data_IF_975697317395
#
_entry.id   IF_975697317395
#
_cell.length_a   1.000
_cell.length_b   1.000
_cell.length_c   1.000
_cell.angle_alpha   90.00
_cell.angle_beta   90.00
_cell.angle_gamma   90.00
#
_symmetry.space_group_name_H-M   'P 1'
#
loop_
_entity.id
_entity.type
_entity.pdbx_description
1 polymer ?
#
# COMPACT_ATOMS: atom_id res chain seq x y z
N UNK A 1 -5.94 12.49 12.18
CA UNK A 1 -7.15 12.75 12.11
C UNK A 1 -7.07 14.44 12.94
N UNK A 2 -6.77 14.11 13.82
CA UNK A 2 -6.61 16.04 15.00
C UNK A 2 -6.16 17.13 14.00
N UNK A 3 -4.93 16.94 13.62
CA UNK A 3 -4.27 17.93 12.27
C UNK A 3 -4.83 17.90 11.03
N UNK A 4 -5.44 17.43 10.45
CA UNK A 4 -6.31 17.30 8.85
C UNK A 4 -7.82 18.16 9.54
N UNK A 5 -8.74 17.36 10.62
CA UNK A 5 -10.06 17.60 10.79
C UNK A 5 -10.90 16.99 9.08
N UNK A 6 -12.03 17.44 8.68
CA UNK A 6 -12.83 16.92 7.83
C UNK A 6 -11.95 16.91 6.82
N UNK A 7 -10.69 16.99 6.30
CA UNK A 7 -10.13 16.65 5.15
C UNK A 7 -9.53 15.29 5.23
N UNK A 8 -9.65 14.56 6.48
CA UNK A 8 -8.97 13.02 6.99
C UNK A 8 -10.44 12.50 6.93
N UNK A 9 -9.96 11.15 6.43
CA UNK A 9 -11.35 10.43 6.73
C UNK A 9 -10.79 8.87 7.05
N UNK A 10 -10.94 8.04 7.67
CA UNK A 10 -11.10 7.10 8.30
C UNK A 10 -11.68 5.88 7.52
N UNK A 11 -11.21 4.66 6.77
CA UNK A 11 -11.87 4.06 6.24
C UNK A 11 -12.18 2.52 6.57
N UNK A 12 -12.94 1.75 6.46
CA UNK A 12 -13.06 0.30 6.74
C UNK A 12 -12.17 -0.19 5.32
N UNK A 13 -11.28 -1.33 5.51
CA UNK A 13 -10.55 -2.11 4.56
C UNK A 13 -11.63 -2.51 3.17
N UNK A 14 -12.76 -2.86 3.77
CA UNK A 14 -13.99 -3.30 3.59
C UNK A 14 -14.60 -2.80 2.00
N UNK A 15 -14.51 -1.36 2.68
CA UNK A 15 -15.22 -0.69 1.67
C UNK A 15 -14.61 -0.20 0.30
N UNK A 16 -13.26 -0.69 0.21
CA UNK A 16 -12.56 -0.66 -1.14
C UNK A 16 -12.58 -1.68 -2.07
N UNK A 17 -13.50 -2.74 -1.86
CA UNK A 17 -14.40 -3.84 -2.61
C UNK A 17 -15.84 -3.68 -2.74
N UNK A 18 -16.57 -2.61 -1.83
CA UNK A 18 -17.94 -2.22 -2.37
C UNK A 18 -17.99 -1.44 -3.53
N UNK A 19 -19.43 -1.54 -4.07
CA UNK A 19 -19.86 -0.93 -5.03
C UNK A 19 -19.88 0.53 -5.07
N UNK A 20 -20.22 1.05 -3.68
CA UNK A 20 -20.35 2.86 -3.37
C UNK A 20 -19.21 3.04 -3.20
N UNK A 21 -18.84 3.99 -4.20
CA UNK A 21 -17.22 4.88 -4.42
C UNK A 21 -17.18 6.20 -3.27
N UNK A 22 -18.55 6.75 -3.02
CA UNK A 22 -18.35 8.10 -1.94
C UNK A 22 -17.46 8.53 -1.52
N UNK A 23 -16.79 7.61 -0.82
CA UNK A 23 -16.01 7.77 0.64
C UNK A 23 -14.66 8.38 -0.57
N UNK A 24 -14.80 8.30 -1.78
CA UNK A 24 -13.39 8.68 -2.75
C UNK A 24 -13.46 10.07 -2.63
N UNK A 25 -13.97 10.89 -2.31
CA UNK A 25 -14.15 12.46 -2.79
C UNK A 25 -15.12 12.91 -1.34
N UNK A 26 -14.73 14.16 -1.37
CA UNK A 26 -14.77 15.14 -0.09
C UNK A 26 -13.84 14.87 1.25
N UNK A 27 -12.41 14.49 0.80
CA UNK A 27 -11.09 14.28 1.83
C UNK A 27 -9.77 14.65 0.55
N UNK A 28 -9.27 15.09 1.64
CA UNK A 28 -7.51 15.18 1.23
C UNK A 28 -6.96 14.13 1.38
N UNK A 29 -6.69 13.18 2.22
CA UNK A 29 -6.41 11.92 3.15
C UNK A 29 -7.26 10.87 3.16
N UNK A 30 -7.33 9.73 2.63
CA UNK A 30 -8.29 8.58 3.60
C UNK A 30 -7.39 7.71 4.10
N UNK A 31 -7.44 7.77 4.94
CA UNK A 31 -6.37 6.43 6.05
C UNK A 31 -7.23 5.60 5.99
N UNK A 32 -6.61 4.54 5.15
CA UNK A 32 -7.77 2.72 5.81
C UNK A 32 -6.07 2.18 6.57
N UNK A 33 -6.68 1.86 7.64
CA UNK A 33 -6.30 1.18 8.73
C UNK A 33 -6.30 -0.51 8.76
N UNK A 34 -5.08 -1.09 9.21
CA UNK A 34 -5.21 -2.77 8.99
C UNK A 34 -5.76 -3.26 7.57
N UNK A 35 -4.94 -2.60 6.77
CA UNK A 35 -5.57 -3.30 5.21
C UNK A 35 -4.72 -4.26 4.83
N UNK A 36 -5.53 -5.46 4.26
CA UNK A 36 -5.21 -7.11 4.13
C UNK A 36 -5.83 -6.97 2.88
N UNK A 37 -5.51 -7.12 1.31
CA UNK A 37 -6.47 -7.24 0.57
C UNK A 37 -6.52 -8.66 0.30
N UNK A 38 -6.78 -10.30 0.63
CA UNK A 38 -6.56 -11.54 0.45
C UNK A 38 -7.64 -12.43 -0.86
N UNK A 39 -7.41 -13.73 -1.11
CA UNK A 39 -8.15 -14.14 -1.77
C UNK A 39 -8.22 -13.64 -3.05
N UNK A 40 -9.27 -14.55 -3.96
CA UNK A 40 -8.92 -14.61 -5.80
C UNK A 40 -9.32 -13.16 -6.19
N UNK A 41 -10.17 -12.43 -5.26
CA UNK A 41 -10.72 -10.54 -5.53
C UNK A 41 -9.02 -10.33 -5.55
N UNK A 42 -7.87 -10.29 -5.15
CA UNK A 42 -7.22 -9.25 -4.38
C UNK A 42 -6.80 -8.58 -5.68
N UNK A 43 -6.76 -8.62 -6.95
CA UNK A 43 -5.96 -8.25 -7.81
C UNK A 43 -7.57 -7.16 -8.59
N UNK A 44 -8.68 -7.27 -8.52
CA UNK A 44 -9.97 -6.74 -8.68
C UNK A 44 -9.83 -5.35 -7.67
N UNK A 45 -9.33 -5.98 -6.84
CA UNK A 45 -9.75 -4.53 -5.74
C UNK A 45 -8.79 -3.76 -5.79
N UNK A 46 -7.00 -4.10 -6.53
CA UNK A 46 -6.22 -3.57 -6.30
C UNK A 46 -6.73 -2.48 -7.99
N UNK A 47 -6.96 -3.39 -8.90
CA UNK A 47 -7.03 -2.73 -10.41
C UNK A 47 -8.33 -1.46 -10.13
N UNK A 48 -9.03 -1.70 -9.04
CA UNK A 48 -10.17 -1.00 -9.21
C UNK A 48 -9.64 -0.01 -8.46
N UNK A 49 -8.90 0.35 -7.29
CA UNK A 49 -8.18 1.53 -6.41
C UNK A 49 -7.58 2.36 -7.50
N UNK A 50 -6.78 1.60 -8.43
CA UNK A 50 -5.98 2.50 -8.87
C UNK A 50 -6.07 4.39 -9.86
N UNK A 51 -7.48 4.19 -10.32
CA UNK A 51 -8.22 5.24 -10.86
C UNK A 51 -7.94 6.52 -9.54
N UNK A 52 -8.58 5.39 -8.43
CA UNK A 52 -8.35 6.82 -7.60
C UNK A 52 -7.88 6.98 -7.16
N UNK A 53 -6.53 6.23 -7.25
CA UNK A 53 -5.14 7.56 -6.66
C UNK A 53 -4.78 8.20 -8.08
N UNK A 54 -4.95 7.43 -9.37
CA UNK A 54 -3.93 8.12 -10.10
C UNK A 54 -4.69 9.51 -11.36
N UNK A 55 -6.09 8.98 -11.23
CA UNK A 55 -7.00 10.31 -12.26
C UNK A 55 -7.04 11.62 -11.86
N UNK A 56 -6.83 12.38 -12.14
CA UNK A 56 -7.38 13.87 -11.70
C UNK A 56 -8.97 14.02 -12.09
N UNK A 57 -9.86 13.09 -12.62
CA UNK A 57 -11.22 13.09 -12.46
C UNK A 57 -11.59 11.14 -12.11
N UNK A 58 -12.57 11.57 -11.22
CA UNK A 58 -13.31 10.24 -10.61
C UNK A 58 -14.87 10.06 -10.85
N UNK A 59 -14.97 9.02 -11.43
CA UNK A 59 -16.25 8.82 -11.09
C UNK A 59 -17.00 7.92 -10.17
N UNK A 60 -17.82 8.63 -8.92
CA UNK A 60 -18.01 7.92 -7.79
C UNK A 60 -19.72 7.33 -8.04
N UNK A 61 -19.84 6.80 -7.12
CA UNK A 61 -21.26 6.31 -7.18
C UNK A 61 -21.58 6.00 -5.54
N UNK A 62 -22.85 7.32 -5.37
CA UNK A 62 -23.51 6.75 -3.86
C UNK A 62 -24.69 6.26 -4.09
N UNK A 63 -25.22 5.88 -2.97
CA UNK A 63 -26.61 4.91 -2.82
C UNK A 63 -27.63 5.59 -2.50
N UNK A 64 -28.55 5.55 -3.92
CA UNK A 64 -29.76 6.23 -4.58
C UNK A 64 -29.30 7.42 -4.91
N UNK A 65 -28.03 7.70 -5.98
CA UNK A 65 -27.97 8.58 -6.49
C UNK A 65 -27.11 8.32 -8.12
N UNK A 66 -27.09 8.96 -8.82
CA UNK A 66 -26.52 8.57 -10.16
C UNK A 66 -25.01 9.10 -9.70
N UNK A 67 -24.56 8.38 -10.90
CA UNK A 67 -22.96 8.26 -10.93
C UNK A 67 -22.85 9.82 -12.02
N UNK A 68 -21.51 10.09 -10.94
CA UNK A 68 -21.14 11.54 -11.16
C UNK A 68 -19.10 11.50 -11.14
N UNK A 69 -19.15 12.62 -12.12
CA UNK A 69 -17.54 12.42 -12.36
C UNK A 69 -17.21 14.16 -11.25
N UNK A 70 -16.29 13.53 -10.41
CA UNK A 70 -15.88 14.51 -9.66
C UNK A 70 -14.34 15.15 -9.61
N UNK A 71 -14.21 15.90 -9.42
CA UNK A 71 -11.91 16.31 -9.15
C UNK A 71 -11.76 14.94 -8.29
N UNK A 72 -10.40 14.40 -8.20
CA UNK A 72 -9.74 14.11 -7.53
C UNK A 72 -8.92 14.58 -6.92
N UNK A 73 -8.73 15.02 -5.37
CA UNK A 73 -7.86 16.02 -4.68
C UNK A 73 -7.21 14.40 -3.54
N UNK A 74 -7.81 13.10 -3.61
CA UNK A 74 -7.89 12.32 -2.27
C UNK A 74 -6.58 11.77 -2.80
N UNK A 75 -5.36 11.63 -1.19
CA UNK A 75 -4.21 10.89 -1.05
C UNK A 75 -5.01 9.46 -0.21
N UNK A 76 -4.11 8.62 -0.29
CA UNK A 76 -4.12 7.20 0.38
C UNK A 76 -2.55 7.00 1.56
N UNK A 77 -3.50 6.86 2.29
CA UNK A 77 -2.26 6.31 3.80
C UNK A 77 -2.94 4.91 4.27
N UNK A 78 -2.22 3.83 3.55
CA UNK A 78 -2.64 2.34 3.71
C UNK A 78 -1.84 2.48 4.90
N UNK A 79 -2.18 1.65 6.07
CA UNK A 79 -1.76 0.95 7.26
C UNK A 79 -2.03 -0.57 7.06
N UNK A 80 -0.50 -1.03 7.61
CA UNK A 80 -0.69 -2.59 7.44
C UNK A 80 0.52 -3.22 8.66
N UNK A 81 0.25 -4.13 9.25
CA UNK A 81 0.92 -5.32 10.05
C UNK A 81 1.33 -6.58 8.94
N UNK A 82 0.92 -6.48 7.85
CA UNK A 82 1.44 -7.68 7.14
C UNK A 82 2.16 -7.16 5.99
N UNK A 83 3.38 -7.57 5.71
CA UNK A 83 4.06 -8.09 4.55
C UNK A 83 3.64 -8.51 3.17
N UNK A 84 3.19 -8.82 2.90
CA UNK A 84 1.59 -9.59 1.93
C UNK A 84 0.10 -9.01 1.92
N UNK A 85 0.54 -7.36 2.23
CA UNK A 85 -1.18 -7.04 2.96
C UNK A 85 -1.75 -6.02 1.02
N UNK A 86 -0.60 -5.72 0.39
CA UNK A 86 -1.39 -5.63 -1.27
C UNK A 86 -0.25 -6.62 -2.01
N UNK A 87 -1.15 -6.81 -3.15
CA UNK A 87 -0.43 -7.47 -4.35
C UNK A 87 0.01 -6.26 -5.50
N UNK A 88 1.20 -6.07 -5.00
CA UNK A 88 1.96 -4.95 -6.12
C UNK A 88 2.97 -6.05 -6.60
N UNK A 89 3.07 -5.29 -7.99
CA UNK A 89 4.10 -5.71 -8.54
C UNK A 89 5.09 -4.95 -8.67
N UNK A 90 6.49 -5.38 -9.93
CA UNK A 90 7.13 -4.29 -10.44
C UNK A 90 7.50 -3.44 -10.91
N UNK A 91 6.05 -3.29 -11.98
CA UNK A 91 5.83 -2.46 -12.83
C UNK A 91 4.75 -1.52 -11.93
N UNK A 92 4.24 -1.73 -10.86
CA UNK A 92 3.65 -0.56 -10.30
C UNK A 92 4.09 0.67 -9.70
N UNK A 93 3.75 1.95 -10.06
CA UNK A 93 4.52 2.99 -9.79
C UNK A 93 3.58 3.72 -8.79
N UNK A 94 2.98 3.33 -8.16
CA UNK A 94 1.51 3.88 -7.57
C UNK A 94 2.17 4.13 -5.59
N UNK A 95 2.59 3.16 -5.03
CA UNK A 95 3.07 2.71 -4.21
C UNK A 95 4.01 3.11 -3.96
N UNK A 96 4.38 4.10 -2.60
CA UNK A 96 5.30 3.57 -1.82
C UNK A 96 5.20 2.99 -0.63
N UNK A 97 5.87 2.06 -0.36
CA UNK A 97 6.16 0.86 0.86
C UNK A 97 6.93 1.49 1.71
N UNK A 98 6.59 1.21 2.89
CA UNK A 98 7.94 1.91 4.10
C UNK A 98 7.10 0.94 5.29
N UNK A 99 8.46 0.55 6.18
CA UNK A 99 8.01 -0.81 6.53
C UNK A 99 8.97 -0.18 7.67
N UNK A 100 8.12 -0.04 9.14
CA UNK A 100 8.59 0.63 10.86
C UNK A 100 9.95 -0.23 10.87
N UNK A 101 11.01 0.89 11.21
CA UNK A 101 12.52 -0.02 11.58
C UNK A 101 12.20 -1.35 12.87
N UNK A 102 11.26 -1.05 13.89
CA UNK A 102 11.01 -1.87 14.85
C UNK A 102 9.58 -2.93 14.25
N UNK A 103 9.67 -4.36 14.39
CA UNK A 103 9.40 -5.25 13.53
C UNK A 103 8.36 -6.30 14.47
N UNK A 104 8.38 -5.80 15.89
CA UNK A 104 7.61 -6.73 17.01
C UNK A 104 7.85 -6.14 18.44
N UNK A 105 7.31 -7.02 19.21
CA UNK A 105 6.68 -6.13 20.43
C UNK A 105 7.98 -6.16 21.07
N UNK A 106 8.86 -6.89 21.01
CA UNK A 106 10.26 -7.00 22.24
C UNK A 106 11.14 -6.10 21.57
N UNK A 107 11.28 -6.04 20.41
CA UNK A 107 12.45 -4.97 19.94
C UNK A 107 11.39 -3.34 19.88
N UNK A 108 10.30 -3.56 20.31
CA UNK A 108 9.33 -1.99 20.57
C UNK A 108 10.18 -1.97 22.50
N UNK A 109 9.80 -2.93 22.99
CA UNK A 109 9.89 -2.67 24.72
C UNK A 109 11.32 -2.26 24.85
N UNK A 110 12.49 -3.16 23.73
CA UNK A 110 14.56 -2.96 24.54
C UNK A 110 14.10 -1.56 23.61
N UNK A 111 13.68 -0.89 22.55
CA UNK A 111 13.59 0.26 22.01
C UNK A 111 13.53 1.63 23.34
N UNK A 112 12.39 1.20 23.96
CA UNK A 112 12.13 2.18 24.69
C UNK A 112 12.21 2.19 26.27
N UNK A 113 12.98 0.97 26.55
CA UNK A 113 13.55 0.70 27.88
C UNK A 113 12.35 -0.14 28.75
N UNK A 114 11.07 -0.95 28.27
CA UNK A 114 10.26 -1.60 28.93
C UNK A 114 9.00 -1.47 28.47
N UNK A 115 8.53 -2.53 29.01
CA UNK A 115 6.72 -2.20 28.21
C UNK A 115 6.39 -1.01 29.09
N UNK A 116 6.15 -0.47 30.57
CA UNK A 116 5.75 0.35 30.88
C UNK A 116 5.94 2.01 30.63
N UNK A 117 7.40 2.43 29.93
CA UNK A 117 7.90 3.33 29.47
C UNK A 117 7.71 3.56 27.68
N UNK A 118 6.88 2.27 27.42
CA UNK A 118 6.81 2.27 26.01
C UNK A 118 5.16 2.40 25.78
N UNK A 119 4.42 2.33 26.92
CA UNK A 119 3.09 3.12 27.30
C UNK A 119 2.52 3.68 27.85
N UNK A 120 3.47 4.52 28.51
CA UNK A 120 3.77 5.95 28.67
C UNK A 120 4.32 6.60 27.45
N UNK A 121 5.07 6.42 26.68
CA UNK A 121 5.57 7.23 25.90
C UNK A 121 4.27 7.50 24.60
N UNK A 122 3.74 5.93 24.31
CA UNK A 122 2.13 6.41 23.33
C UNK A 122 1.78 6.85 23.85
N UNK A 123 1.08 7.45 25.29
CA UNK A 123 0.33 7.87 26.06
C UNK A 123 0.45 9.54 25.82
N UNK A 124 1.59 9.58 26.25
CA UNK A 124 2.27 11.02 25.67
C UNK A 124 1.94 11.54 24.62
N UNK A 125 2.51 10.38 23.38
CA UNK A 125 2.65 10.75 22.15
C UNK A 125 1.16 11.61 21.52
N UNK A 126 -0.15 10.04 21.71
CA UNK A 126 -1.37 11.01 21.89
C UNK A 126 -1.33 12.47 22.06
N UNK A 127 -1.67 12.11 23.71
CA UNK A 127 -2.23 13.31 24.46
C UNK A 127 -1.24 14.64 23.61
N UNK A 128 -0.12 14.72 23.46
CA UNK A 128 1.32 16.00 23.30
C UNK A 128 0.42 16.31 21.10
N UNK A 129 -0.16 15.17 21.03
CA UNK A 129 -0.50 15.39 19.38
C UNK A 129 -2.10 16.04 19.50
N UNK A 130 -2.96 15.36 19.99
CA UNK A 130 -4.17 16.08 20.01
C UNK A 130 -4.16 17.95 20.56
N UNK A 131 -3.32 17.95 21.79
CA UNK A 131 -2.88 19.16 22.31
C UNK A 131 -2.68 19.89 21.08
N UNK A 132 -1.41 19.74 20.56
CA UNK A 132 -0.81 20.70 19.39
C UNK A 132 -1.09 20.46 18.15
N UNK A 133 -2.06 20.05 17.95
CA UNK A 133 -2.65 19.52 16.16
C UNK A 133 -2.75 20.90 15.38
N UNK A 134 -2.88 22.30 15.98
CA UNK A 134 -2.78 23.29 15.06
C UNK A 134 -1.36 23.53 15.18
N UNK A 135 -0.42 23.48 15.67
CA UNK A 135 1.23 23.85 15.80
C UNK A 135 1.78 22.68 14.97
N UNK A 136 1.09 21.28 14.65
CA UNK A 136 1.18 20.50 13.60
C UNK A 136 0.58 21.16 12.11
N UNK A 137 -0.12 20.93 12.65
CA UNK A 137 -1.32 22.00 11.09
C UNK A 137 -0.34 23.13 10.33
N UNK A 138 0.00 24.01 11.55
CA UNK A 138 0.72 25.17 10.73
C UNK A 138 2.31 25.12 10.29
N UNK A 139 2.78 23.93 10.98
CA UNK A 139 4.07 23.45 10.57
C UNK A 139 4.06 22.63 9.09
N UNK A 140 3.28 21.96 9.24
CA UNK A 140 2.73 21.43 7.49
C UNK A 140 2.53 21.93 6.59
N UNK A 141 1.73 23.41 6.73
CA UNK A 141 1.11 24.26 5.66
C UNK A 141 2.76 25.20 5.26
N UNK A 142 3.71 25.30 6.50
CA UNK A 142 4.70 26.05 5.95
C UNK A 142 5.86 24.98 4.95
N UNK A 143 5.98 23.72 5.69
CA UNK A 143 6.75 22.38 5.10
C UNK A 143 7.24 23.00 3.63
N UNK A 144 8.28 23.34 3.35
CA UNK A 144 8.82 23.68 1.85
C UNK A 144 9.36 22.09 1.31
N UNK A 145 8.24 21.91 0.40
CA UNK A 145 8.39 20.90 -0.38
C UNK A 145 9.48 20.85 -1.20
N UNK A 146 10.89 19.91 -1.21
CA UNK A 146 11.84 20.61 -1.96
C UNK A 146 11.27 20.38 -3.98
N UNK A 147 12.35 20.93 -4.16
CA UNK A 147 11.97 21.05 -6.05
C UNK A 147 12.23 19.76 -6.58
N UNK A 148 12.80 18.83 -6.07
CA UNK A 148 12.80 17.92 -6.92
C UNK A 148 11.64 16.36 -6.61
N UNK A 149 10.94 16.96 -5.80
CA UNK A 149 9.59 16.69 -5.53
C UNK A 149 8.74 16.93 -6.80
N UNK A 150 8.52 15.91 -7.67
CA UNK A 150 7.45 15.33 -8.52
C UNK A 150 5.85 14.41 -8.18
N UNK A 151 4.69 15.03 -7.43
CA UNK A 151 3.78 14.93 -7.42
C UNK A 151 3.19 13.85 -8.56
N UNK A 152 3.05 14.03 -9.46
CA UNK A 152 3.07 12.79 -10.94
C UNK A 152 3.96 11.42 -11.22
N UNK A 153 5.17 11.82 -10.39
CA UNK A 153 6.55 10.85 -10.76
C UNK A 153 5.67 9.57 -10.69
N UNK A 154 6.90 8.49 -10.61
CA UNK A 154 6.69 7.43 -10.04
C UNK A 154 7.10 7.26 -8.65
N UNK A 155 6.09 6.39 -8.22
CA UNK A 155 6.66 5.68 -6.29
C UNK A 155 8.31 5.77 -6.23
N UNK A 156 8.77 6.03 -5.51
CA UNK A 156 10.29 5.82 -5.00
C UNK A 156 10.16 3.86 -4.56
N UNK A 157 11.64 3.57 -5.54
CA UNK A 157 11.69 2.23 -5.26
C UNK A 157 12.08 1.69 -3.95
N UNK A 158 11.58 1.14 -2.84
CA UNK A 158 12.09 0.94 -1.63
C UNK A 158 12.05 -0.16 -1.55
N UNK A 159 13.19 -0.72 -0.70
CA UNK A 159 13.46 -1.92 0.14
C UNK A 159 12.37 -2.92 0.63
N UNK A 160 11.45 -2.12 1.11
CA UNK A 160 10.10 -2.38 1.56
C UNK A 160 9.57 -2.55 1.05
N UNK A 161 9.12 -2.20 -0.36
CA UNK A 161 8.27 -2.94 -1.88
C UNK A 161 8.78 -3.86 -2.30
N UNK A 162 9.97 -4.05 -2.39
CA UNK A 162 10.60 -5.12 -3.15
C UNK A 162 10.22 -6.46 -2.22
N UNK A 163 10.33 -6.19 -1.17
CA UNK A 163 10.01 -7.45 0.44
C UNK A 163 8.51 -7.37 0.38
N UNK A 164 7.40 -6.59 -0.32
CA UNK A 164 6.14 -6.75 -0.22
C UNK A 164 5.93 -7.60 -1.65
N UNK A 165 6.06 -7.14 -2.40
CA UNK A 165 6.16 -7.85 -3.93
C UNK A 165 6.53 -9.35 -4.04
N UNK A 166 7.64 -9.47 -3.13
CA UNK A 166 8.32 -11.19 -3.04
C UNK A 166 7.22 -12.00 -2.03
N UNK A 167 6.46 -11.39 -0.70
CA UNK A 167 5.87 -11.78 0.07
C UNK A 167 4.73 -12.29 -0.39
N UNK A 168 4.46 -11.89 -1.36
CA UNK A 168 3.26 -12.00 -2.17
C UNK A 168 3.27 -13.23 -3.63
N UNK A 169 4.59 -13.47 -3.47
CA UNK A 169 5.09 -14.42 -4.65
C UNK A 169 3.94 -15.64 -4.23
N UNK A 170 3.33 -16.61 -4.86
CA UNK A 170 2.97 -18.14 -4.57
C UNK A 170 3.91 -19.15 -4.21
N UNK A 171 4.27 -20.19 -3.06
CA UNK A 171 5.24 -21.19 -3.88
C UNK A 171 4.75 -21.64 -5.39
N UNK A 172 4.28 -22.05 -6.29
CA UNK A 172 4.04 -22.54 -7.56
C UNK A 172 4.96 -21.05 -8.45
N UNK A 173 4.29 -19.97 -8.03
CA UNK A 173 5.26 -18.87 -8.77
C UNK A 173 6.67 -18.87 -8.31
N UNK A 174 7.01 -19.26 -7.27
CA UNK A 174 8.84 -19.46 -7.14
C UNK A 174 9.30 -21.07 -7.31
N UNK A 175 8.26 -21.93 -7.83
CA UNK A 175 8.90 -23.12 -7.82
C UNK A 175 8.86 -22.83 -9.23
N UNK A 176 8.14 -22.12 -10.11
CA UNK A 176 8.50 -22.01 -11.40
C UNK A 176 9.68 -21.10 -11.92
N UNK A 177 9.91 -19.66 -10.94
CA UNK A 177 10.93 -18.84 -11.52
C UNK A 177 12.49 -19.63 -10.56
N UNK A 178 12.32 -20.63 -9.93
CA UNK A 178 13.64 -21.75 -9.75
C UNK A 178 13.70 -22.53 -10.71
N UNK A 179 13.01 -23.37 -11.35
CA UNK A 179 13.01 -23.70 -12.52
C UNK A 179 13.78 -23.03 -13.60
N UNK A 180 13.27 -21.88 -14.14
CA UNK A 180 13.45 -21.11 -15.16
C UNK A 180 14.99 -20.75 -14.83
N UNK A 181 15.28 -21.01 -13.61
CA UNK A 181 16.67 -19.71 -13.09
C UNK A 181 17.35 -20.89 -13.41
N UNK A 182 17.17 -21.76 -12.77
CA UNK A 182 18.33 -23.67 -12.97
C UNK A 182 18.57 -23.87 -14.41
N UNK A 183 17.43 -23.57 -15.34
CA UNK A 183 17.79 -24.06 -16.78
C UNK A 183 17.82 -23.27 -17.64
N UNK A 184 18.29 -21.82 -17.88
CA UNK A 184 18.11 -20.12 -18.00
C UNK A 184 18.42 -20.67 -19.50
N UNK A 185 19.60 -21.24 -19.98
CA UNK A 185 19.97 -21.70 -21.48
C UNK A 185 19.11 -22.52 -21.82
N UNK A 186 17.95 -23.04 -21.63
CA UNK A 186 16.89 -23.89 -22.26
C UNK A 186 15.84 -23.21 -22.93
N UNK A 187 15.41 -22.68 -21.53
CA UNK A 187 13.92 -22.02 -21.07
C UNK A 187 13.56 -20.83 -22.15
N UNK A 188 14.52 -19.75 -21.61
CA UNK A 188 14.70 -18.48 -22.78
C UNK A 188 15.76 -17.89 -23.35
N UNK A 189 15.25 -17.80 -24.90
CA UNK A 189 15.96 -17.44 -25.22
C UNK A 189 15.37 -15.76 -25.68
N UNK A 190 15.84 -15.00 -24.83
CA UNK A 190 15.93 -13.09 -24.62
C UNK A 190 14.34 -12.94 -23.89
N UNK A 191 13.16 -13.27 -24.34
CA UNK A 191 12.04 -12.90 -23.78
C UNK A 191 10.99 -13.67 -23.95
N UNK A 192 10.94 -14.91 -24.49
CA UNK A 192 10.23 -16.42 -25.09
C UNK A 192 10.42 -17.56 -24.23
N UNK A 193 9.54 -17.33 -23.26
CA UNK A 193 9.50 -18.55 -23.08
C UNK A 193 8.90 -20.09 -23.40
N UNK A 194 9.65 -20.96 -23.58
CA UNK A 194 8.99 -21.82 -23.65
C UNK A 194 8.40 -23.00 -22.95
N UNK A 195 7.06 -22.68 -23.09
CA UNK A 195 5.85 -23.16 -22.44
C UNK A 195 5.80 -24.75 -22.50
N UNK A 196 5.90 -25.40 -23.17
CA UNK A 196 6.26 -26.78 -23.74
C UNK A 196 7.00 -27.77 -23.08
N UNK A 197 8.27 -26.79 -22.81
CA UNK A 197 9.40 -27.59 -22.17
C UNK A 197 9.76 -27.06 -20.71
N UNK A 198 8.57 -25.79 -20.04
CA UNK A 198 8.61 -25.65 -18.78
C UNK A 198 7.41 -26.91 -18.47
N UNK A 199 6.58 -27.21 -19.24
CA UNK A 199 5.68 -28.50 -18.63
C UNK A 199 6.25 -29.77 -18.58
N UNK A 200 6.67 -29.90 -19.48
CA UNK A 200 7.81 -31.18 -19.14
C UNK A 200 9.14 -31.29 -17.87
N UNK A 201 9.39 -29.93 -17.46
CA UNK A 201 10.37 -29.80 -16.31
C UNK A 201 9.19 -30.08 -15.21
N UNK A 202 8.29 -29.25 -15.06
CA UNK A 202 7.48 -29.37 -14.13
C UNK A 202 6.66 -30.85 -14.01
N UNK A 203 7.14 -31.88 -14.79
CA UNK A 203 6.57 -33.22 -14.68
C UNK A 203 7.93 -33.94 -13.98
N UNK A 204 9.21 -33.40 -14.50
CA UNK A 204 10.12 -34.54 -13.80
C UNK A 204 10.50 -33.98 -12.18
N UNK A 205 11.03 -32.56 -11.82
CA UNK A 205 11.23 -32.07 -10.60
C UNK A 205 10.23 -32.01 -9.64
N UNK A 206 8.78 -32.65 -10.16
CA UNK A 206 7.49 -32.65 -9.22
C UNK A 206 7.62 -33.91 -8.42
#
# INVERSE_FOLDING_TARGET
EWVLGSNAKSLDPSALGERFTGWAHGSVVNIVEEIRIKGDDKWRIMDRLKPFITNSMIQIEEKGRDHRTVPNFTNYLLLTNYKDALPITNDDRRFCVMYGRIQNEQELFDFFGGREQTADYFENLFAESEKHAGVIKGFLLKYNISEDFKASGRAPDTSSRQAMIQATISPEQCSVEDLINKHECSVVNGRILDVTWLNELCVIDG
#
